data_IF_206148816189
#
_entry.id   IF_206148816189
#
_cell.length_a   1.000
_cell.length_b   1.000
_cell.length_c   1.000
_cell.angle_alpha   90.00
_cell.angle_beta   90.00
_cell.angle_gamma   90.00
#
_symmetry.space_group_name_H-M   'P 1'
#
loop_
_entity.id
_entity.type
_entity.pdbx_description
1 polymer ?
#
# COMPACT_ATOMS: atom_id res chain seq x y z
N UNK A 1 17.84 17.47 -14.62
CA UNK A 1 17.18 16.82 -13.78
C UNK A 1 18.07 15.61 -12.68
N UNK A 2 17.40 16.02 -11.38
CA UNK A 2 18.33 14.72 -10.22
C UNK A 2 17.50 13.50 -10.77
N UNK A 3 17.68 12.31 -10.41
CA UNK A 3 16.76 11.31 -10.91
C UNK A 3 15.92 10.86 -9.58
N UNK A 4 14.91 10.33 -9.48
CA UNK A 4 13.87 10.45 -8.37
C UNK A 4 14.56 9.12 -7.53
N UNK A 5 14.39 9.62 -6.22
CA UNK A 5 15.13 8.65 -5.24
C UNK A 5 14.37 7.61 -4.65
N UNK A 6 14.54 6.46 -5.09
CA UNK A 6 13.43 5.10 -4.93
C UNK A 6 13.72 4.62 -3.96
N UNK A 7 12.72 3.92 -3.06
CA UNK A 7 12.71 3.05 -1.86
C UNK A 7 11.94 1.93 -2.22
N UNK A 8 12.56 0.57 -1.99
CA UNK A 8 11.86 -0.77 -1.87
C UNK A 8 11.89 -0.87 -0.93
N UNK A 9 10.40 -1.42 -0.95
CA UNK A 9 9.60 -2.15 0.44
C UNK A 9 8.87 -3.63 -0.22
N UNK A 10 10.12 -4.69 0.84
CA UNK A 10 9.44 -5.62 0.98
C UNK A 10 9.14 -6.11 2.18
N UNK A 11 8.16 -7.49 2.03
CA UNK A 11 7.66 -7.96 3.44
C UNK A 11 7.87 -9.51 2.97
N UNK A 12 8.82 -10.40 3.93
CA UNK A 12 9.03 -11.67 3.31
C UNK A 12 8.68 -12.80 4.45
N UNK A 13 8.29 -13.87 4.64
CA UNK A 13 7.70 -14.26 5.59
C UNK A 13 7.88 -15.73 4.88
N UNK A 14 7.66 -16.81 6.26
CA UNK A 14 8.60 -18.33 6.01
C UNK A 14 7.96 -18.72 4.50
N UNK A 15 6.66 -18.45 4.23
CA UNK A 15 6.53 -18.80 3.09
C UNK A 15 6.55 -18.53 1.97
N UNK A 16 7.24 -17.32 1.94
CA UNK A 16 7.87 -16.74 0.52
C UNK A 16 8.99 -17.60 -0.04
N UNK A 17 8.97 -18.07 -1.31
CA UNK A 17 10.27 -19.05 -1.52
C UNK A 17 11.01 -17.99 -2.27
N UNK A 18 10.48 -16.71 -3.30
CA UNK A 18 11.04 -16.33 -3.72
C UNK A 18 11.36 -14.86 -3.60
N UNK A 19 12.31 -14.54 -2.18
CA UNK A 19 11.81 -13.18 -1.89
C UNK A 19 13.05 -12.59 -2.62
N UNK A 20 14.26 -13.05 -3.11
CA UNK A 20 15.06 -12.42 -4.04
C UNK A 20 15.02 -12.60 -5.60
N UNK A 21 13.86 -12.96 -5.97
CA UNK A 21 13.72 -12.93 -7.11
C UNK A 21 12.53 -11.64 -6.97
N UNK A 22 11.77 -11.63 -5.99
CA UNK A 22 10.96 -9.53 -5.90
C UNK A 22 11.72 -8.93 -5.93
N UNK A 23 13.18 -9.00 -4.99
CA UNK A 23 14.22 -7.65 -4.87
C UNK A 23 14.84 -7.43 -6.01
N UNK A 24 15.49 -8.54 -7.10
CA UNK A 24 15.80 -8.20 -8.05
C UNK A 24 15.05 -7.41 -9.11
N UNK A 25 13.74 -8.33 -9.36
CA UNK A 25 12.60 -7.54 -9.71
C UNK A 25 12.47 -5.99 -9.78
N UNK A 26 12.52 -5.31 -8.50
CA UNK A 26 12.26 -4.13 -8.02
C UNK A 26 13.14 -2.93 -8.13
N UNK A 27 14.58 -4.11 -7.86
CA UNK A 27 15.89 -3.44 -8.47
C UNK A 27 15.92 -2.84 -9.74
N UNK A 28 15.31 -3.93 -10.61
CA UNK A 28 15.33 -3.69 -12.30
C UNK A 28 13.99 -2.73 -12.46
N UNK A 29 13.65 -3.09 -11.82
CA UNK A 29 12.59 -1.60 -12.36
C UNK A 29 12.56 -0.04 -12.30
N UNK A 30 13.42 -0.10 -10.96
CA UNK A 30 14.21 1.29 -10.05
C UNK A 30 14.87 1.64 -11.56
N UNK A 31 15.69 0.46 -11.93
CA UNK A 31 17.19 0.79 -12.57
C UNK A 31 16.41 1.21 -14.46
N UNK A 32 15.49 0.55 -14.97
CA UNK A 32 14.82 0.62 -15.72
C UNK A 32 14.42 2.22 -16.08
N UNK A 33 13.50 2.86 -14.91
CA UNK A 33 12.91 3.72 -15.04
C UNK A 33 14.21 5.14 -14.35
N UNK A 34 15.52 4.55 -14.81
CA UNK A 34 16.09 5.72 -14.05
C UNK A 34 16.53 6.21 -13.06
N UNK A 35 15.94 5.58 -11.98
CA UNK A 35 15.36 5.91 -10.92
C UNK A 35 16.89 5.55 -9.64
N UNK A 36 17.25 6.26 -8.53
CA UNK A 36 18.09 5.73 -7.80
C UNK A 36 17.60 5.22 -6.82
N UNK A 37 18.31 3.77 -6.29
CA UNK A 37 17.31 2.95 -5.42
C UNK A 37 18.38 3.38 -4.10
N UNK A 38 17.59 4.38 -2.69
CA UNK A 38 18.24 4.90 -1.87
C UNK A 38 18.12 3.60 -0.83
N UNK A 39 17.18 2.94 -0.68
CA UNK A 39 17.49 1.71 0.53
C UNK A 39 16.18 1.40 -0.14
N UNK A 40 16.42 -0.38 0.67
CA UNK A 40 15.13 -1.14 0.36
C UNK A 40 15.07 -1.71 2.03
N UNK A 41 13.75 -1.54 1.93
CA UNK A 41 13.23 -2.30 3.55
C UNK A 41 12.69 -3.16 3.74
N UNK A 42 13.22 -3.97 4.56
CA UNK A 42 12.31 -5.31 4.75
C UNK A 42 11.82 -5.40 6.02
N UNK A 43 10.54 -6.06 6.15
CA UNK A 43 10.00 -6.46 7.34
C UNK A 43 9.43 -8.15 7.39
N UNK A 44 9.44 -8.81 8.40
CA UNK A 44 9.59 -10.14 7.96
C UNK A 44 8.13 -10.26 8.75
N UNK A 45 7.15 -11.07 7.70
CA UNK A 45 6.07 -11.53 8.53
C UNK A 45 6.02 -12.56 9.31
N UNK A 46 5.43 -12.90 10.62
CA UNK A 46 5.68 -13.51 11.26
C UNK A 46 3.90 -14.15 11.12
N UNK A 47 3.28 -15.16 10.73
CA UNK A 47 2.31 -15.65 10.57
C UNK A 47 1.44 -15.56 12.06
N UNK A 48 0.18 -14.89 12.04
CA UNK A 48 -0.44 -14.99 13.03
C UNK A 48 -0.26 -14.18 14.24
N UNK A 49 0.36 -13.25 13.82
CA UNK A 49 0.92 -12.54 15.11
C UNK A 49 0.76 -11.12 15.27
N UNK A 50 0.75 -10.24 15.96
CA UNK A 50 0.94 -8.38 15.47
C UNK A 50 1.70 -8.26 14.87
N UNK A 51 0.79 -7.24 13.51
CA UNK A 51 1.39 -6.82 12.56
C UNK A 51 2.04 -5.77 12.74
N UNK A 52 3.45 -6.08 13.66
CA UNK A 52 4.75 -5.03 13.77
C UNK A 52 5.66 -4.82 12.59
N UNK A 53 5.96 -3.78 11.66
CA UNK A 53 6.21 -3.46 10.47
C UNK A 53 7.48 -2.08 11.06
N UNK A 54 8.28 -2.47 11.81
CA UNK A 54 9.06 -1.53 11.79
C UNK A 54 9.99 -0.51 10.32
N UNK A 55 10.18 -1.92 9.70
CA UNK A 55 10.74 -1.25 8.07
C UNK A 55 9.55 -0.18 7.37
N UNK A 56 8.39 -0.42 7.38
CA UNK A 56 7.29 0.26 7.03
C UNK A 56 7.10 1.35 7.51
N UNK A 57 7.08 1.38 9.28
CA UNK A 57 7.19 2.95 9.62
C UNK A 57 8.40 3.68 9.46
N UNK A 58 9.54 2.75 9.02
CA UNK A 58 11.03 3.77 8.93
C UNK A 58 10.87 4.45 7.39
N UNK A 59 10.17 3.57 6.68
CA UNK A 59 10.07 4.26 5.16
C UNK A 59 8.57 5.34 5.41
N UNK A 60 8.13 5.09 5.95
CA UNK A 60 6.87 6.20 6.37
C UNK A 60 7.27 7.76 6.79
N UNK A 61 8.25 7.29 7.94
CA UNK A 61 9.23 8.88 8.38
C UNK A 61 10.03 9.07 7.11
N UNK A 62 10.81 8.25 6.60
CA UNK A 62 11.53 9.04 5.09
C UNK A 62 10.78 9.25 4.71
N UNK A 63 9.95 9.19 4.12
CA UNK A 63 8.62 9.28 3.50
C UNK A 63 8.26 11.30 3.63
N UNK A 64 8.17 11.41 5.00
CA UNK A 64 7.76 12.34 5.62
C UNK A 64 9.00 13.52 5.82
N UNK A 65 10.36 13.16 5.82
CA UNK A 65 11.61 14.05 5.84
C UNK A 65 11.78 14.12 4.65
N UNK A 66 11.19 13.51 3.76
CA UNK A 66 10.96 14.06 2.33
C UNK A 66 12.42 13.64 1.27
N UNK A 67 13.19 12.26 1.93
CA UNK A 67 14.15 11.42 1.89
C UNK A 67 13.82 10.44 1.01
N UNK A 68 12.93 10.46 -0.21
CA UNK A 68 11.97 9.49 -0.83
C UNK A 68 11.41 9.93 -1.93
N UNK A 69 11.58 9.78 -2.70
CA UNK A 69 10.42 10.48 -4.00
C UNK A 69 9.35 9.54 -4.59
N UNK A 70 9.69 8.15 -4.76
CA UNK A 70 8.98 7.10 -4.91
C UNK A 70 9.26 5.76 -4.40
N UNK A 71 7.75 5.07 -3.91
CA UNK A 71 8.09 3.76 -3.09
C UNK A 71 7.69 2.76 -4.29
N UNK A 72 8.44 1.88 -4.10
CA UNK A 72 8.23 0.43 -5.23
C UNK A 72 8.10 -0.58 -4.39
N UNK A 73 6.98 -1.43 -4.15
CA UNK A 73 6.22 -2.40 -3.79
C UNK A 73 6.59 -3.85 -5.42
N UNK A 74 6.20 -4.87 -4.66
CA UNK A 74 5.94 -5.70 -5.58
C UNK A 74 4.80 -6.21 -5.96
N UNK A 75 3.57 -6.16 -4.34
CA UNK A 75 1.96 -6.41 -4.57
C UNK A 75 1.89 -5.28 -3.84
N UNK A 76 0.44 -4.92 -4.45
CA UNK A 76 -0.16 -4.18 -3.14
C UNK A 76 0.17 -4.69 -1.90
N UNK A 77 -0.26 -6.39 -1.74
CA UNK A 77 -0.19 -6.73 -0.30
C UNK A 77 0.96 -6.93 0.69
N UNK A 78 1.59 -6.39 -0.09
CA UNK A 78 3.04 -6.72 0.80
C UNK A 78 3.25 -5.35 1.46
N UNK A 79 2.61 -4.09 0.57
CA UNK A 79 2.19 -2.75 1.36
C UNK A 79 1.03 -2.80 2.83
N UNK A 80 0.11 -3.56 2.07
CA UNK A 80 -1.37 -3.76 3.12
C UNK A 80 -2.10 -4.04 2.93
N UNK A 81 -2.07 -4.85 4.14
CA UNK A 81 -3.18 -6.25 4.13
C UNK A 81 -4.91 -5.50 3.76
N UNK A 82 -5.40 -4.44 3.69
CA UNK A 82 -6.92 -4.43 3.52
C UNK A 82 -6.54 -3.39 2.69
N UNK A 83 -7.88 -3.15 1.75
CA UNK A 83 -8.22 -2.10 1.09
C UNK A 83 -7.79 -0.58 1.27
N UNK A 84 -8.49 -0.27 3.31
CA UNK A 84 -8.56 0.67 3.75
C UNK A 84 -7.27 1.04 4.00
N UNK A 85 -6.20 0.42 4.39
CA UNK A 85 -5.17 0.71 4.74
C UNK A 85 -3.88 0.77 3.52
N UNK A 86 -4.29 0.09 2.66
CA UNK A 86 -3.84 0.65 1.00
C UNK A 86 -3.98 2.05 0.57
N UNK A 87 -5.29 2.37 0.58
CA UNK A 87 -5.86 3.63 0.47
C UNK A 87 -5.36 4.84 1.24
N UNK A 88 -5.02 4.39 2.62
CA UNK A 88 -4.34 5.87 3.29
C UNK A 88 -2.97 5.50 3.15
N UNK A 89 -2.34 4.73 2.84
CA UNK A 89 -0.81 4.57 2.85
C UNK A 89 -0.73 5.56 1.47
N UNK A 90 -1.78 5.13 0.26
CA UNK A 90 -1.44 5.83 -0.93
C UNK A 90 -1.89 7.27 -1.15
N UNK A 91 -2.47 7.71 0.01
CA UNK A 91 -3.20 9.42 0.33
C UNK A 91 -2.18 9.94 0.59
N UNK A 92 -1.08 9.14 1.64
CA UNK A 92 -0.44 9.84 2.78
C UNK A 92 0.63 10.17 1.59
N UNK A 93 1.31 9.04 0.86
CA UNK A 93 2.20 10.01 -0.79
C UNK A 93 1.72 10.27 -1.03
N UNK A 94 0.99 10.36 -1.61
CA UNK A 94 0.45 11.50 -2.64
C UNK A 94 0.48 13.00 -2.08
N UNK A 95 -0.13 13.17 -0.85
CA UNK A 95 -0.06 14.36 -0.20
C UNK A 95 1.22 14.84 -0.15
N UNK A 96 2.56 13.31 0.37
CA UNK A 96 3.70 14.31 0.61
C UNK A 96 4.55 14.48 -1.20
N UNK A 97 4.02 14.25 -2.10
CA UNK A 97 4.28 14.49 -3.24
C UNK A 97 5.08 13.17 -3.44
N UNK A 98 4.66 12.01 -3.34
CA UNK A 98 5.39 11.01 -3.37
C UNK A 98 5.09 10.22 -4.47
N UNK A 99 5.62 9.42 -5.58
CA UNK A 99 4.48 8.50 -6.23
C UNK A 99 4.87 6.97 -5.90
N UNK A 100 3.99 6.24 -6.07
CA UNK A 100 3.92 4.38 -6.02
C UNK A 100 3.89 3.96 -6.87
N UNK A 101 4.60 2.67 -6.36
CA UNK A 101 4.49 1.57 -7.74
C UNK A 101 4.34 0.58 -7.05
N UNK A 102 3.65 -0.23 -8.06
CA UNK A 102 2.95 -1.56 -7.51
C UNK A 102 3.73 -2.90 -9.01
N UNK A 103 4.51 -3.32 -8.82
CA UNK A 103 5.16 -4.18 -9.94
C UNK A 103 4.23 -4.54 -11.03
N UNK A 104 3.29 -5.83 -10.12
CA UNK A 104 2.59 -6.95 -10.54
C UNK A 104 1.14 -6.51 -10.81
N UNK A 105 0.90 -5.38 -10.36
CA UNK A 105 -0.55 -4.81 -10.43
C UNK A 105 -0.11 -3.76 -11.41
N UNK A 106 0.79 -3.39 -12.23
CA UNK A 106 1.28 -2.43 -13.37
C UNK A 106 0.66 -1.17 -12.62
N UNK A 107 0.85 -0.69 -11.75
CA UNK A 107 0.35 0.34 -11.10
C UNK A 107 1.80 1.14 -10.66
N UNK A 108 1.75 2.41 -11.52
CA UNK A 108 2.65 3.55 -11.58
C UNK A 108 1.88 4.87 -11.40
N UNK A 109 2.24 5.46 -10.30
CA UNK A 109 1.49 7.31 -9.81
C UNK A 109 2.07 8.32 -10.30
N UNK A 110 2.98 7.73 -11.05
CA UNK A 110 4.42 8.65 -11.83
C UNK A 110 3.71 8.99 -13.12
N UNK A 111 3.15 8.40 -13.78
CA UNK A 111 2.39 8.21 -14.94
C UNK A 111 0.34 8.47 -14.81
N UNK A 112 0.43 9.08 -15.83
CA UNK A 112 -1.06 9.13 -15.68
C UNK A 112 -2.41 8.26 -15.60
N UNK A 113 -2.02 6.73 -16.34
CA UNK A 113 -2.75 6.05 -15.98
C UNK A 113 -2.55 5.40 -14.82
N UNK A 114 -1.69 5.52 -14.07
CA UNK A 114 -1.30 5.00 -12.74
C UNK A 114 -2.25 5.32 -11.95
N UNK A 115 -1.89 6.79 -11.73
CA UNK A 115 -3.11 8.17 -10.96
C UNK A 115 -4.23 7.56 -11.02
N UNK A 116 -5.05 7.66 -12.65
CA UNK A 116 -6.04 7.06 -12.62
C UNK A 116 -6.71 5.64 -11.97
N UNK A 117 -5.76 4.50 -11.98
CA UNK A 117 -5.90 3.60 -11.32
C UNK A 117 -6.10 3.79 -9.90
N UNK A 118 -5.41 4.87 -9.62
CA UNK A 118 -5.49 5.07 -7.74
C UNK A 118 -6.82 5.68 -7.36
N UNK A 119 -7.39 6.56 -8.45
CA UNK A 119 -8.70 6.99 -8.09
C UNK A 119 -10.22 5.82 -8.03
N UNK A 120 -9.74 4.82 -8.86
CA UNK A 120 -10.66 3.70 -9.16
C UNK A 120 -10.21 3.21 -7.72
N UNK A 121 -9.37 2.59 -7.41
CA UNK A 121 -9.25 2.17 -5.91
C UNK A 121 -9.68 2.27 -4.64
N UNK A 122 -9.61 4.22 -4.77
CA UNK A 122 -9.83 4.57 -3.97
C UNK A 122 -11.59 4.70 -3.95
N UNK A 123 -12.13 5.00 -4.80
CA UNK A 123 -13.67 4.60 -4.91
C UNK A 123 -14.29 3.28 -5.01
N UNK A 124 -13.54 2.45 -5.03
CA UNK A 124 -13.95 1.06 -4.70
C UNK A 124 -13.88 0.18 -2.95
N UNK A 125 -13.10 1.22 -2.12
CA UNK A 125 -12.30 1.22 -1.41
C UNK A 125 -13.49 1.73 -0.52
N UNK A 126 -14.26 3.20 -0.73
CA UNK A 126 -14.98 4.14 -0.06
C UNK A 126 -16.35 3.27 -0.28
N UNK A 127 -16.57 2.57 -1.72
CA UNK A 127 -18.24 1.70 -1.44
C UNK A 127 -18.07 0.51 -0.70
N UNK A 128 -16.85 -0.34 -0.10
CA UNK A 128 -16.85 -1.41 0.38
C UNK A 128 -17.08 -0.85 1.93
N UNK A 129 -16.58 0.47 2.61
CA UNK A 129 -16.68 0.57 3.86
C UNK A 129 -17.86 1.42 3.78
N UNK A 130 -18.79 1.96 2.99
CA UNK A 130 -20.37 2.09 3.07
C UNK A 130 -21.07 1.06 3.03
N UNK A 131 -20.98 0.31 2.36
CA UNK A 131 -21.35 -1.07 2.11
C UNK A 131 -21.45 -1.47 3.28
N UNK A 132 -20.18 -1.87 3.98
CA UNK A 132 -19.91 -2.46 5.58
C UNK A 132 -20.62 -1.60 6.67
N UNK A 133 -20.84 -0.40 6.59
CA UNK A 133 -21.73 0.50 7.52
C UNK A 133 -23.18 0.38 7.49
N UNK A 134 -24.04 0.13 6.32
CA UNK A 134 -24.52 -0.50 6.03
C UNK A 134 -25.17 -1.40 6.77
N UNK A 135 -24.84 -2.13 6.17
CA UNK A 135 -25.08 -4.00 6.85
C UNK A 135 -25.00 -3.83 8.69
N UNK A 136 -24.22 -3.37 8.81
CA UNK A 136 -23.79 -3.44 10.23
C UNK A 136 -24.92 -2.76 11.35
N UNK A 137 -25.43 -1.60 10.52
CA UNK A 137 -26.79 -0.87 10.70
C UNK A 137 -28.23 -1.61 10.63
N UNK A 138 -28.26 -2.53 9.47
CA UNK A 138 -29.39 -3.17 9.38
C UNK A 138 -29.70 -4.04 10.40
N UNK A 139 -28.42 -4.57 10.93
CA UNK A 139 -28.37 -5.84 12.19
C UNK A 139 -29.02 -4.95 13.27
N UNK A 140 -28.09 -3.94 13.84
CA UNK A 140 -28.67 -3.69 15.09
C UNK A 140 -30.16 -2.91 14.73
N UNK A 141 -30.89 -2.58 13.40
CA UNK A 141 -31.91 -2.31 13.17
C UNK A 141 -33.06 -3.45 13.76
N UNK A 142 -32.54 -4.21 13.35
CA UNK A 142 -33.50 -5.57 13.42
C UNK A 142 -33.47 -5.80 14.66
N UNK A 143 -32.45 -5.99 15.92
CA UNK A 143 -33.00 -5.90 17.28
C UNK A 143 -33.45 -5.40 18.47
N UNK A 144 -33.63 -3.91 18.10
CA UNK A 144 -34.36 -3.34 18.70
C UNK A 144 -35.97 -3.62 18.66
N UNK A 145 -36.24 -3.65 17.54
CA UNK A 145 -37.71 -3.47 17.46
C UNK A 145 -38.46 -4.58 17.61
N UNK A 146 -37.73 -4.43 18.46
CA UNK A 146 -38.29 -5.12 18.44
C UNK A 146 -38.43 -4.33 19.11
N UNK A 147 -38.49 -4.15 19.06
CA UNK A 147 -38.81 -3.27 20.01
C UNK A 147 -39.48 -2.98 19.46
N UNK A 148 -40.00 -3.20 19.19
CA UNK A 148 -39.90 -2.73 19.18
C UNK A 148 -39.74 -2.04 18.57
N UNK A 149 -39.99 -2.33 18.67
CA UNK A 149 -39.76 -1.88 17.63
C UNK A 149 -40.53 -1.89 16.54
N UNK A 150 -39.79 -1.80 16.78
CA UNK A 150 -39.98 -1.58 16.03
C UNK A 150 -40.33 -2.12 15.84
#
# INVERSE_FOLDING_TARGET
MKPKRAAAYVRVSSFDQNTEAQETALREYIQRRGWTLQKIYRDEGISGTKASRPALDELLRDCRRKAIDVVVVWKFDRFARSLTTLVSGLELCRALGIDFVSVTEAVDTSLPMGELMLQIIGAISQQQTATQAQLNTGERGEQPTLSGTH
#
